data_IF_835908389736
#
_entry.id   IF_835908389736
#
_cell.length_a   1.000
_cell.length_b   1.000
_cell.length_c   1.000
_cell.angle_alpha   90.00
_cell.angle_beta   90.00
_cell.angle_gamma   90.00
#
_symmetry.space_group_name_H-M   'P 1'
#
loop_
_entity.id
_entity.type
_entity.pdbx_description
1 polymer ?
#
# COMPACT_ATOMS: atom_id res chain seq x y z
N UNK A 1 64.09 26.60 5.08
CA UNK A 1 62.76 27.09 5.84
C UNK A 1 63.20 26.94 7.22
N UNK A 2 62.75 28.53 7.82
CA UNK A 2 62.97 28.51 9.37
C UNK A 2 61.73 27.92 10.12
N UNK A 3 62.47 27.19 11.12
CA UNK A 3 61.79 26.52 12.18
C UNK A 3 60.24 26.86 12.66
N UNK A 4 60.45 28.35 12.89
CA UNK A 4 59.01 29.03 12.87
C UNK A 4 57.91 29.11 11.78
N UNK A 5 58.41 28.71 10.44
CA UNK A 5 57.61 28.56 9.56
C UNK A 5 56.97 27.80 9.32
N UNK A 6 57.69 26.55 9.85
CA UNK A 6 57.35 25.10 9.84
C UNK A 6 55.97 24.81 11.27
N UNK A 7 56.44 25.71 12.31
CA UNK A 7 55.96 25.54 13.45
C UNK A 7 54.31 26.29 13.27
N UNK A 8 54.42 27.27 12.42
CA UNK A 8 53.04 28.56 12.09
C UNK A 8 52.12 27.70 10.96
N UNK A 9 52.68 26.57 9.78
CA UNK A 9 52.14 25.98 9.24
C UNK A 9 51.43 24.75 9.83
N UNK A 10 51.82 24.43 10.87
CA UNK A 10 51.38 23.35 11.94
C UNK A 10 50.18 23.52 12.51
N UNK A 11 50.55 24.94 13.16
CA UNK A 11 49.72 25.57 13.55
C UNK A 11 47.98 26.06 13.31
N UNK A 12 47.98 26.36 11.49
CA UNK A 12 47.31 26.86 10.82
C UNK A 12 46.65 25.21 9.81
N UNK A 13 46.90 24.28 10.16
CA UNK A 13 46.64 23.07 10.21
C UNK A 13 45.82 22.75 10.84
N UNK A 14 46.36 22.53 12.15
CA UNK A 14 45.45 22.21 13.49
C UNK A 14 44.40 22.94 13.68
N UNK A 15 44.36 24.56 13.47
CA UNK A 15 43.00 25.39 13.21
C UNK A 15 41.88 24.98 12.47
N UNK A 16 42.32 24.63 10.87
CA UNK A 16 41.87 24.01 9.91
C UNK A 16 40.89 22.79 10.04
N UNK A 17 41.46 21.76 10.85
CA UNK A 17 41.45 20.27 10.91
C UNK A 17 40.31 20.83 12.37
N UNK A 18 40.57 21.17 13.45
CA UNK A 18 39.55 22.15 14.32
C UNK A 18 38.01 23.01 13.85
N UNK A 19 38.63 23.72 12.96
CA UNK A 19 37.15 24.30 12.27
C UNK A 19 36.50 23.21 11.50
N UNK A 20 37.16 22.37 10.64
CA UNK A 20 36.13 21.20 9.72
C UNK A 20 35.66 20.32 10.85
N UNK A 21 36.31 19.90 12.26
CA UNK A 21 35.69 18.93 13.05
C UNK A 21 34.51 20.24 13.94
N UNK A 22 35.23 21.20 14.07
CA UNK A 22 33.66 21.76 14.64
C UNK A 22 32.30 22.02 14.19
N UNK A 23 32.78 21.74 12.44
CA UNK A 23 31.57 22.36 11.38
C UNK A 23 30.74 20.59 11.30
N UNK A 24 31.23 19.53 11.85
CA UNK A 24 30.62 18.47 12.09
C UNK A 24 29.71 18.27 13.08
N UNK A 25 29.03 19.32 13.34
CA UNK A 25 27.97 18.69 14.49
C UNK A 25 27.03 17.87 13.93
N UNK A 26 27.83 16.53 14.18
CA UNK A 26 26.47 15.49 13.96
C UNK A 26 25.52 15.95 15.14
N UNK A 27 24.20 16.18 14.30
CA UNK A 27 23.17 15.91 15.20
C UNK A 27 23.08 14.63 15.77
N UNK A 28 23.43 14.63 17.12
CA UNK A 28 23.25 13.23 17.61
C UNK A 28 21.98 12.54 17.48
N UNK A 29 21.49 11.17 17.45
CA UNK A 29 20.40 10.49 17.33
C UNK A 29 19.51 10.84 18.63
N UNK A 30 20.11 10.93 19.67
CA UNK A 30 19.29 11.15 20.95
C UNK A 30 18.64 12.22 20.83
N UNK A 31 19.33 13.52 19.57
CA UNK A 31 18.24 14.77 20.14
C UNK A 31 16.92 14.74 18.89
N UNK A 32 16.85 13.46 18.61
CA UNK A 32 15.70 13.51 17.27
C UNK A 32 14.32 12.44 17.87
N UNK A 33 13.55 12.88 17.29
CA UNK A 33 12.34 12.18 17.51
C UNK A 33 11.94 11.67 16.37
N UNK A 34 12.24 9.54 16.56
CA UNK A 34 12.48 8.80 15.42
C UNK A 34 10.66 8.73 14.92
N UNK A 35 10.13 9.26 13.94
CA UNK A 35 8.90 9.39 13.43
C UNK A 35 8.47 7.64 12.80
N UNK A 36 7.91 6.71 13.04
CA UNK A 36 7.60 5.17 12.17
C UNK A 36 6.65 5.39 11.38
N UNK A 37 5.49 6.39 11.67
CA UNK A 37 4.30 6.75 10.58
C UNK A 37 3.74 7.75 11.10
N UNK A 38 3.19 8.29 9.87
CA UNK A 38 2.19 9.38 10.28
C UNK A 38 0.51 8.96 9.49
N UNK A 39 -0.07 9.35 10.14
CA UNK A 39 -1.46 9.87 9.91
C UNK A 39 -1.94 11.33 9.92
N UNK A 40 -3.31 11.23 8.65
CA UNK A 40 -3.22 12.75 8.25
C UNK A 40 -5.50 12.56 7.90
N UNK A 41 -5.26 13.51 9.04
CA UNK A 41 -6.83 13.39 8.90
C UNK A 41 -7.27 15.17 8.76
N UNK A 42 -8.83 14.71 8.82
CA UNK A 42 -9.37 16.50 8.41
C UNK A 42 -9.57 16.99 10.00
N UNK A 43 -9.51 18.38 9.71
CA UNK A 43 -9.49 18.96 10.83
C UNK A 43 -10.27 20.08 10.58
N UNK A 44 -11.76 20.32 11.19
CA UNK A 44 -12.22 21.17 10.61
C UNK A 44 -12.95 21.79 9.01
N UNK A 45 -12.33 23.10 8.91
CA UNK A 45 -13.03 23.88 7.30
C UNK A 45 -11.97 23.51 6.22
N UNK A 46 -10.68 23.59 6.84
CA UNK A 46 -9.59 23.63 5.92
C UNK A 46 -8.29 23.33 6.68
N UNK A 47 -8.46 22.84 8.04
CA UNK A 47 -6.65 22.51 8.74
C UNK A 47 -6.94 20.59 8.66
N UNK A 48 -5.84 20.14 8.79
CA UNK A 48 -5.00 18.96 8.91
C UNK A 48 -4.46 18.99 10.46
N UNK A 49 -5.22 17.54 10.56
CA UNK A 49 -4.66 17.01 12.03
C UNK A 49 -3.63 15.63 12.07
N UNK A 50 -2.55 15.45 11.91
CA UNK A 50 -1.32 15.06 12.09
C UNK A 50 -1.37 13.99 13.32
N UNK A 51 -1.49 12.72 13.01
CA UNK A 51 -0.59 12.01 14.46
C UNK A 51 0.49 11.15 13.94
N UNK A 52 1.39 11.04 14.75
CA UNK A 52 2.50 10.49 14.40
C UNK A 52 2.78 9.57 15.86
N UNK A 53 3.34 8.33 15.06
CA UNK A 53 4.07 7.31 15.80
C UNK A 53 5.44 7.14 16.26
N UNK A 54 5.80 8.28 17.42
CA UNK A 54 7.37 7.96 17.74
C UNK A 54 8.30 7.15 18.45
N UNK A 55 9.16 6.76 18.18
CA UNK A 55 9.90 6.14 19.00
C UNK A 55 10.51 6.70 20.25
N UNK A 56 10.32 6.17 21.29
CA UNK A 56 10.82 6.56 22.78
C UNK A 56 11.30 5.51 23.78
N UNK A 57 13.03 6.22 23.62
CA UNK A 57 13.67 4.92 24.02
C UNK A 57 13.60 4.67 25.49
N UNK A 58 13.62 3.39 26.22
CA UNK A 58 12.87 3.00 27.37
C UNK A 58 13.93 3.50 28.11
N UNK A 59 13.83 4.75 29.07
CA UNK A 59 13.98 4.93 30.14
C UNK A 59 13.97 3.63 31.45
N UNK A 60 14.62 2.85 31.58
CA UNK A 60 14.46 1.35 32.24
C UNK A 60 15.38 0.77 32.62
N UNK A 61 16.53 0.45 33.31
CA UNK A 61 17.45 -0.46 33.49
C UNK A 61 16.62 -2.38 33.57
N UNK A 62 15.53 -2.32 33.22
CA UNK A 62 14.18 -3.37 33.50
C UNK A 62 14.04 -4.09 32.46
N UNK A 63 13.73 -3.23 31.26
CA UNK A 63 12.77 -3.53 29.97
C UNK A 63 13.80 -3.02 28.84
N UNK A 64 14.56 -3.98 28.10
CA UNK A 64 15.13 -3.48 26.88
C UNK A 64 13.71 -3.47 25.82
N UNK A 65 12.88 -2.65 25.76
CA UNK A 65 11.81 -2.18 24.89
C UNK A 65 11.90 -1.05 24.17
N UNK A 66 11.70 -0.81 22.96
CA UNK A 66 11.46 0.40 22.38
C UNK A 66 10.02 0.12 22.21
N UNK A 67 9.66 1.26 23.28
CA UNK A 67 8.14 1.84 22.76
C UNK A 67 8.16 2.92 21.87
N UNK A 68 6.55 2.77 21.12
CA UNK A 68 6.29 3.49 20.09
C UNK A 68 5.35 4.71 20.87
N UNK A 69 5.11 5.52 21.31
CA UNK A 69 3.74 6.92 21.46
C UNK A 69 3.47 7.14 20.33
N UNK A 70 2.33 7.28 20.18
CA UNK A 70 1.39 8.44 19.37
C UNK A 70 0.92 9.91 20.10
N UNK A 71 1.59 11.10 19.16
CA UNK A 71 1.44 12.53 19.08
C UNK A 71 0.66 12.96 17.65
N UNK A 72 -0.63 13.74 18.43
CA UNK A 72 -1.53 14.11 17.68
C UNK A 72 -0.80 16.50 17.76
N UNK A 73 -1.22 16.36 16.68
CA UNK A 73 -1.40 18.45 16.95
C UNK A 73 -2.17 18.43 15.02
N UNK A 74 -2.47 20.04 15.31
CA UNK A 74 -3.42 20.43 14.75
C UNK A 74 -2.84 21.72 14.03
N UNK A 75 -2.96 21.64 12.80
CA UNK A 75 -2.37 23.07 12.07
C UNK A 75 -3.39 23.23 10.85
N UNK A 76 -3.15 24.10 10.23
CA UNK A 76 -3.73 24.68 9.15
C UNK A 76 -2.82 24.08 7.50
N UNK A 77 -1.39 23.86 8.03
CA UNK A 77 -0.54 23.14 7.28
C UNK A 77 0.07 22.65 7.11
N UNK A 78 0.96 21.55 6.52
CA UNK A 78 1.69 20.17 7.23
C UNK A 78 3.11 20.42 7.91
N UNK A 79 3.74 21.47 7.32
CA UNK A 79 4.99 22.39 7.75
C UNK A 79 4.78 23.17 9.17
N UNK A 80 3.60 22.89 9.70
CA UNK A 80 3.38 23.53 10.43
C UNK A 80 2.59 22.74 11.60
N UNK A 81 2.44 22.19 11.08
CA UNK A 81 2.20 20.76 12.06
C UNK A 81 3.38 19.53 12.62
N UNK A 82 4.39 19.39 11.33
CA UNK A 82 5.98 18.90 11.80
C UNK A 82 6.77 19.83 12.74
N UNK A 83 6.25 21.55 12.90
CA UNK A 83 6.85 21.83 13.89
C UNK A 83 6.15 21.79 14.95
N UNK A 84 4.91 21.63 15.08
CA UNK A 84 4.43 21.61 15.81
C UNK A 84 4.84 19.92 16.99
N UNK A 85 4.48 19.00 15.99
CA UNK A 85 5.24 17.65 16.88
C UNK A 85 6.74 17.94 17.29
N UNK A 86 7.58 18.48 16.96
CA UNK A 86 8.87 19.08 17.16
C UNK A 86 8.66 19.61 18.66
N UNK A 87 7.77 20.63 18.33
CA UNK A 87 7.57 21.28 20.01
C UNK A 87 6.57 20.51 21.31
N UNK A 88 6.34 19.71 20.53
CA UNK A 88 5.43 18.90 21.57
C UNK A 88 6.21 17.87 22.40
N UNK A 89 7.27 17.09 21.17
CA UNK A 89 8.32 15.77 21.81
C UNK A 89 9.74 16.95 22.26
N UNK A 90 10.18 18.20 22.14
CA UNK A 90 11.20 19.03 22.52
C UNK A 90 12.03 18.14 21.77
N UNK A 91 12.09 17.93 20.76
CA UNK A 91 13.13 17.25 19.91
C UNK A 91 12.77 17.23 18.20
N UNK A 92 13.65 17.66 17.20
CA UNK A 92 13.70 17.88 15.73
C UNK A 92 12.84 16.32 15.78
N UNK A 93 11.60 17.00 14.66
CA UNK A 93 11.27 15.45 14.26
C UNK A 93 11.81 14.75 12.85
N UNK A 94 12.22 13.86 12.50
CA UNK A 94 12.81 12.72 11.71
C UNK A 94 11.60 11.89 10.81
N UNK A 95 11.61 12.30 9.92
CA UNK A 95 10.82 11.41 9.03
C UNK A 95 11.54 10.20 8.32
N UNK A 96 12.95 10.28 8.51
CA UNK A 96 13.86 9.79 7.61
C UNK A 96 13.54 7.79 7.82
N UNK A 97 12.76 7.76 9.06
CA UNK A 97 12.28 6.07 9.41
C UNK A 97 11.40 5.77 9.24
N UNK A 98 10.03 6.78 8.75
CA UNK A 98 8.85 6.50 8.64
C UNK A 98 8.34 5.89 7.90
N UNK A 99 7.95 4.51 7.77
CA UNK A 99 7.57 3.09 7.43
C UNK A 99 6.01 3.28 6.80
N UNK A 100 5.22 4.17 6.99
CA UNK A 100 3.71 4.20 6.33
C UNK A 100 3.45 5.52 6.96
N UNK A 101 2.77 5.71 5.10
CA UNK A 101 1.60 7.43 5.22
C UNK A 101 0.30 6.87 5.01
N UNK A 102 -0.48 7.35 6.25
CA UNK A 102 -1.90 6.67 6.35
C UNK A 102 -2.48 8.09 6.26
N UNK A 103 -3.50 7.90 5.21
CA UNK A 103 -4.74 8.82 4.99
C UNK A 103 -6.10 8.40 5.62
N UNK A 104 -6.42 9.29 6.38
CA UNK A 104 -8.10 9.25 7.06
C UNK A 104 -9.23 9.49 5.89
N UNK A 105 -9.86 8.62 6.02
CA UNK A 105 -11.40 8.31 5.86
C UNK A 105 -11.94 10.18 4.84
N UNK A 106 -11.79 10.84 6.25
CA UNK A 106 -12.98 12.36 5.97
C UNK A 106 -11.72 13.39 5.18
N UNK A 107 -10.54 13.03 5.39
CA UNK A 107 -9.60 13.76 4.56
C UNK A 107 -9.29 12.98 2.80
N UNK A 108 -9.27 11.86 3.07
CA UNK A 108 -8.76 11.60 1.54
C UNK A 108 -10.11 11.36 0.49
N UNK A 109 -11.32 11.65 1.40
CA UNK A 109 -12.74 11.22 0.31
C UNK A 109 -13.07 13.32 0.15
N UNK A 110 -12.64 14.34 1.01
CA UNK A 110 -12.83 15.19 0.80
C UNK A 110 -11.94 16.28 0.22
N UNK A 111 -10.67 16.07 0.14
CA UNK A 111 -9.40 16.85 0.21
C UNK A 111 -9.00 16.60 -0.96
N UNK A 112 -8.16 17.36 -1.85
CA UNK A 112 -7.27 17.34 -2.81
C UNK A 112 -5.99 17.26 -2.60
N UNK A 113 -5.34 16.19 -2.32
CA UNK A 113 -3.84 15.94 -1.28
C UNK A 113 -3.02 15.72 -1.79
N UNK A 114 -2.73 16.67 -3.43
CA UNK A 114 -1.61 17.33 -3.94
C UNK A 114 -0.69 17.91 -3.30
N UNK A 115 -0.64 18.74 -2.51
CA UNK A 115 -0.05 19.61 -1.46
C UNK A 115 0.66 18.43 -0.81
N UNK A 116 0.19 17.95 -0.07
CA UNK A 116 0.37 16.93 1.07
C UNK A 116 1.52 15.84 0.19
N UNK A 117 1.35 15.02 -1.02
CA UNK A 117 2.49 14.36 -1.70
C UNK A 117 3.35 15.24 -2.27
N UNK A 118 3.07 16.34 -2.79
CA UNK A 118 4.38 17.47 -2.76
C UNK A 118 5.46 17.61 -1.74
N UNK A 119 4.27 18.04 -0.71
CA UNK A 119 5.26 18.03 0.89
C UNK A 119 6.58 17.42 0.97
N UNK A 120 5.98 15.87 1.20
CA UNK A 120 6.81 14.99 1.26
C UNK A 120 7.88 14.61 0.31
N UNK A 121 7.73 14.43 -0.77
CA UNK A 121 8.13 14.76 -2.18
C UNK A 121 9.52 15.84 -2.03
N UNK A 122 8.91 17.00 -2.24
CA UNK A 122 9.79 17.91 -2.56
C UNK A 122 10.60 18.57 -0.81
N UNK A 123 10.73 18.43 -0.17
CA UNK A 123 10.93 18.38 1.51
C UNK A 123 12.23 17.08 1.49
N UNK A 124 12.23 15.66 0.88
CA UNK A 124 12.98 14.37 0.95
C UNK A 124 12.31 14.44 2.13
N UNK A 125 11.07 14.71 3.32
CA UNK A 125 10.97 13.98 4.64
C UNK A 125 10.87 12.84 4.76
N UNK A 126 9.90 11.86 3.36
CA UNK A 126 9.89 10.31 3.42
C UNK A 126 10.66 9.90 2.62
N UNK A 127 11.26 8.49 2.88
CA UNK A 127 11.60 7.64 1.77
C UNK A 127 10.51 7.79 0.82
N UNK A 128 11.23 7.33 -0.72
CA UNK A 128 10.10 6.89 -1.89
C UNK A 128 10.06 5.52 -1.79
N UNK A 129 10.00 4.80 -1.00
CA UNK A 129 9.68 3.69 -0.51
C UNK A 129 8.41 3.14 0.94
N UNK A 130 8.40 4.65 1.52
CA UNK A 130 7.18 4.85 2.34
C UNK A 130 6.28 4.27 1.67
N UNK A 131 5.57 3.33 2.80
CA UNK A 131 4.18 2.98 2.26
C UNK A 131 3.16 3.62 2.04
N UNK A 132 2.16 3.91 1.27
CA UNK A 132 0.86 4.81 1.46
C UNK A 132 -0.78 4.22 1.33
N UNK A 133 -0.89 3.93 2.40
CA UNK A 133 -2.69 3.67 2.64
C UNK A 133 -3.50 4.38 2.99
N UNK A 134 -4.47 4.22 2.54
CA UNK A 134 -5.80 5.14 3.62
C UNK A 134 -6.66 4.17 4.55
N UNK A 135 -7.46 4.53 5.48
CA UNK A 135 -7.98 3.58 6.54
C UNK A 135 -9.77 3.96 6.37
N UNK A 136 -10.29 3.39 6.54
CA UNK A 136 -11.56 3.60 7.33
C UNK A 136 -11.45 4.03 8.63
N UNK A 137 -11.78 5.27 8.82
CA UNK A 137 -12.23 6.30 9.53
C UNK A 137 -10.96 7.07 9.97
N UNK A 138 -10.50 7.13 10.86
CA UNK A 138 -9.49 8.20 11.47
C UNK A 138 -8.25 7.37 11.48
N UNK A 139 -7.53 7.97 10.93
CA UNK A 139 -5.78 7.76 10.95
C UNK A 139 -5.04 7.80 12.49
N UNK A 140 -5.29 8.67 13.05
CA UNK A 140 -5.50 8.74 14.54
C UNK A 140 -5.93 7.43 15.25
N UNK A 141 -7.53 7.52 15.03
CA UNK A 141 -7.80 6.26 15.83
C UNK A 141 -7.05 5.02 15.65
N UNK A 142 -6.59 4.52 13.92
CA UNK A 142 -5.83 3.83 13.90
C UNK A 142 -4.64 3.57 14.30
N UNK A 143 -3.99 4.61 14.89
CA UNK A 143 -2.97 4.39 15.09
C UNK A 143 -2.58 4.53 16.69
N UNK A 144 -3.87 4.83 17.00
CA UNK A 144 -3.66 4.81 18.65
C UNK A 144 -4.40 2.95 19.10
N UNK A 145 -5.75 3.04 18.17
CA UNK A 145 -6.02 1.29 19.03
C UNK A 145 -5.39 -0.08 17.92
N UNK A 146 -4.66 0.17 17.51
CA UNK A 146 -4.05 -0.90 16.72
C UNK A 146 -3.45 -1.52 17.58
N UNK A 147 -4.13 -2.40 18.55
CA UNK A 147 -3.11 -3.35 20.00
C UNK A 147 -2.76 -4.16 18.87
N UNK A 148 -2.16 -4.71 17.90
CA UNK A 148 -1.74 -5.93 17.00
C UNK A 148 -0.72 -6.39 18.30
N UNK A 149 -0.11 -7.99 17.91
CA UNK A 149 1.20 -8.57 18.66
C UNK A 149 2.37 -7.72 18.26
N UNK A 150 2.32 -6.67 17.81
CA UNK A 150 3.30 -5.71 16.99
C UNK A 150 3.72 -4.62 18.24
N UNK A 151 4.79 -4.16 18.65
CA UNK A 151 5.22 -2.87 19.38
C UNK A 151 4.73 -1.69 19.02
N UNK A 152 4.85 -1.48 17.64
CA UNK A 152 4.04 -0.95 16.82
C UNK A 152 3.40 -0.74 15.74
N UNK A 153 2.42 -0.16 15.88
CA UNK A 153 1.09 0.09 14.49
C UNK A 153 1.85 0.20 13.38
N UNK A 154 2.53 1.34 13.19
CA UNK A 154 3.21 1.61 11.91
C UNK A 154 3.76 0.57 11.40
N UNK A 155 4.42 -0.21 11.90
CA UNK A 155 5.87 -1.55 11.46
C UNK A 155 4.24 -2.38 10.93
N UNK A 156 3.58 -2.89 11.91
CA UNK A 156 2.85 -3.96 11.36
C UNK A 156 1.81 -3.49 10.31
N UNK A 157 1.41 -2.53 10.07
CA UNK A 157 0.67 -1.90 8.97
C UNK A 157 1.47 -2.15 7.74
N UNK A 158 3.31 -1.74 7.47
CA UNK A 158 4.12 -1.67 6.72
C UNK A 158 4.51 -3.19 6.21
N UNK A 159 4.69 -3.83 7.34
CA UNK A 159 5.45 -5.27 7.51
C UNK A 159 3.98 -6.22 6.93
N UNK A 160 2.61 -6.12 7.44
CA UNK A 160 1.76 -7.16 6.43
C UNK A 160 1.16 -5.74 5.42
N UNK A 161 1.22 -5.20 4.93
CA UNK A 161 1.27 -4.61 3.49
C UNK A 161 2.74 -5.37 2.47
N UNK A 162 3.68 -5.38 2.75
CA UNK A 162 4.74 -5.69 2.00
C UNK A 162 4.57 -7.80 2.25
N UNK A 163 4.29 -8.42 3.11
CA UNK A 163 4.14 -9.44 3.21
C UNK A 163 2.39 -10.23 2.08
N UNK A 164 1.93 -9.27 1.86
CA UNK A 164 0.47 -9.62 0.93
C UNK A 164 0.74 -9.51 -0.33
N UNK A 165 2.45 -9.20 -0.83
CA UNK A 165 2.57 -9.24 -2.41
C UNK A 165 2.48 -10.63 -2.86
N UNK A 166 2.43 -11.83 -1.84
CA UNK A 166 2.22 -13.66 -2.24
C UNK A 166 0.86 -13.98 -2.05
N UNK A 167 0.08 -13.04 -0.95
CA UNK A 167 -1.21 -13.75 -1.11
C UNK A 167 -1.82 -13.41 -1.38
N UNK A 168 -2.58 -11.91 -1.52
CA UNK A 168 -3.61 -10.85 -1.52
C UNK A 168 -3.37 -10.07 -3.15
N UNK A 169 -4.35 -10.33 -4.29
CA UNK A 169 -4.52 -9.31 -5.73
C UNK A 169 -3.95 -8.36 -5.99
N UNK A 170 -3.22 -7.67 -4.93
CA UNK A 170 -2.57 -6.30 -5.72
C UNK A 170 -1.15 -5.66 -4.60
N UNK A 171 -0.81 -5.48 -6.17
CA UNK A 171 0.69 -4.79 -5.53
C UNK A 171 0.60 -3.62 -4.25
N UNK A 172 1.11 -3.54 -3.28
CA UNK A 172 1.33 -2.81 -2.23
C UNK A 172 1.73 -1.52 -2.89
N UNK A 173 1.11 -0.35 -2.72
CA UNK A 173 1.66 0.96 -2.97
C UNK A 173 2.62 1.74 -2.20
N UNK A 174 4.09 2.02 -2.58
CA UNK A 174 4.48 3.16 -1.84
C UNK A 174 4.72 4.33 -2.64
N UNK A 175 4.91 5.48 -2.09
CA UNK A 175 4.88 6.56 -2.16
C UNK A 175 5.20 7.28 -3.82
N UNK A 176 6.78 6.31 -3.97
CA UNK A 176 7.14 6.31 -5.48
C UNK A 176 5.89 5.81 -6.72
N UNK A 177 5.77 4.72 -6.34
CA UNK A 177 4.50 4.42 -7.36
C UNK A 177 3.47 4.73 -7.37
N UNK A 178 2.76 5.53 -6.15
CA UNK A 178 1.40 6.21 -6.60
C UNK A 178 1.37 7.36 -7.01
N UNK A 179 3.15 8.20 -6.87
CA UNK A 179 3.73 9.77 -7.51
C UNK A 179 3.37 9.19 -9.12
N UNK A 180 4.21 7.90 -9.75
CA UNK A 180 4.14 7.45 -10.77
C UNK A 180 3.35 7.25 -11.50
N UNK A 181 1.66 6.70 -10.76
CA UNK A 181 0.76 6.61 -11.60
C UNK A 181 0.23 8.13 -11.61
N UNK A 182 -0.18 8.85 -10.66
CA UNK A 182 -0.35 10.13 -10.85
C UNK A 182 -0.03 11.32 -11.82
N UNK A 183 0.93 10.71 -12.67
CA UNK A 183 1.89 11.21 -13.26
C UNK A 183 1.77 10.28 -14.49
N UNK A 184 0.94 9.90 -14.59
CA UNK A 184 0.31 8.70 -15.85
C UNK A 184 -0.78 9.78 -16.55
N UNK A 185 -1.11 9.22 -17.86
CA UNK A 185 -2.20 9.86 -18.69
C UNK A 185 -3.60 10.63 -18.03
N UNK A 186 -4.09 9.36 -17.86
CA UNK A 186 -4.79 9.75 -16.78
C UNK A 186 -5.36 9.91 -15.28
N UNK A 187 -3.93 10.33 -14.50
CA UNK A 187 -3.70 10.13 -13.67
C UNK A 187 -4.29 9.20 -12.78
N UNK A 188 -4.74 8.09 -12.74
CA UNK A 188 -5.45 7.29 -12.25
C UNK A 188 -4.15 6.48 -11.39
N UNK A 189 -5.09 6.43 -10.05
CA UNK A 189 -4.30 5.19 -8.98
C UNK A 189 -4.86 5.27 -8.09
N UNK A 190 -4.27 4.09 -7.29
CA UNK A 190 -4.94 3.11 -6.07
C UNK A 190 -4.31 3.05 -4.81
N UNK A 191 -4.93 3.22 -3.61
CA UNK A 191 -4.55 3.14 -2.53
C UNK A 191 -4.74 1.64 -2.08
N UNK A 192 -4.24 0.89 -1.32
CA UNK A 192 -4.86 0.00 -0.33
C UNK A 192 -5.43 0.70 1.16
N UNK A 193 -6.46 0.28 1.34
CA UNK A 193 -7.32 0.67 2.40
C UNK A 193 -7.23 -0.39 3.71
N UNK A 194 -6.65 -0.23 4.52
CA UNK A 194 -6.86 -0.31 5.81
C UNK A 194 -7.58 -0.41 6.77
N UNK A 195 -8.16 -1.75 6.84
CA UNK A 195 -9.00 -1.57 8.16
C UNK A 195 -8.93 -2.67 9.37
N UNK A 196 -8.71 -2.03 9.97
CA UNK A 196 -8.82 -3.04 11.86
C UNK A 196 -9.69 -3.68 12.37
N UNK A 197 -8.87 -5.06 12.54
CA UNK A 197 -10.17 -6.20 12.77
C UNK A 197 -9.57 -6.76 14.65
N UNK A 198 -10.69 -6.09 15.59
CA UNK A 198 -10.54 -6.36 16.61
C UNK A 198 -10.43 -8.17 17.24
N UNK A 199 -9.70 -8.66 17.46
CA UNK A 199 -10.20 -10.16 17.40
C UNK A 199 -11.06 -10.49 19.15
N UNK A 200 -11.79 -11.52 18.38
CA UNK A 200 -12.84 -12.07 19.53
C UNK A 200 -12.63 -12.33 20.88
N UNK A 201 -11.02 -12.88 20.97
CA UNK A 201 -10.82 -13.49 22.10
C UNK A 201 -10.47 -12.33 23.08
N UNK A 202 -11.50 -12.96 24.03
CA UNK A 202 -11.62 -11.77 25.09
C UNK A 202 -10.59 -12.55 26.45
N UNK A 203 -9.82 -13.33 26.63
CA UNK A 203 -9.00 -13.83 27.03
C UNK A 203 -7.51 -12.96 27.17
N UNK A 204 -7.30 -11.85 26.19
CA UNK A 204 -6.34 -10.87 25.82
C UNK A 204 -6.56 -9.30 26.89
N UNK A 205 -7.87 -9.20 27.51
CA UNK A 205 -8.46 -8.21 27.62
C UNK A 205 -7.73 -7.60 29.13
N UNK A 206 -6.29 -8.04 29.50
CA UNK A 206 -5.29 -7.24 30.76
C UNK A 206 -4.69 -6.51 30.09
N UNK A 207 -5.06 -5.93 29.22
CA UNK A 207 -4.26 -4.58 28.51
C UNK A 207 -5.23 -3.92 27.92
N UNK A 208 -4.79 -2.33 28.04
CA UNK A 208 -5.50 -1.49 27.76
C UNK A 208 -5.79 -0.99 26.27
N UNK A 209 -5.16 -1.72 25.75
CA UNK A 209 -4.95 -2.14 24.18
C UNK A 209 -6.13 -3.26 23.62
N UNK A 210 -7.10 -2.97 22.62
CA UNK A 210 -7.31 -3.98 21.85
C UNK A 210 -6.62 -4.97 20.84
N UNK A 211 -6.75 -6.06 20.79
CA UNK A 211 -5.94 -7.11 20.21
C UNK A 211 -6.65 -7.24 19.35
N UNK A 212 -5.91 -7.27 18.08
CA UNK A 212 -6.53 -7.40 16.74
C UNK A 212 -5.63 -7.72 15.18
N UNK A 213 -6.26 -7.64 14.25
CA UNK A 213 -5.16 -8.02 12.68
C UNK A 213 -5.31 -6.92 11.96
N UNK A 214 -4.83 -6.08 11.12
CA UNK A 214 -4.90 -5.07 9.89
C UNK A 214 -5.30 -6.20 8.40
N UNK A 215 -6.51 -5.76 7.83
CA UNK A 215 -6.85 -5.97 6.37
C UNK A 215 -6.66 -5.29 5.28
N UNK A 216 -6.17 -5.74 4.62
CA UNK A 216 -6.46 -4.73 3.04
C UNK A 216 -7.02 -4.72 1.79
N UNK A 217 -8.34 -5.79 2.21
CA UNK A 217 -9.02 -6.43 0.83
C UNK A 217 -9.98 -5.53 0.21
N UNK A 218 -9.76 -4.17 0.26
CA UNK A 218 -10.94 -2.72 -0.16
C UNK A 218 -9.58 -1.64 -1.07
N UNK A 219 -9.80 -1.47 -1.98
CA UNK A 219 -8.80 0.02 -2.57
C UNK A 219 -9.77 1.24 -2.48
N UNK A 220 -9.15 2.19 -2.31
CA UNK A 220 -9.54 3.40 -2.67
C UNK A 220 -8.75 3.81 -4.14
N UNK A 221 -9.62 4.38 -5.11
CA UNK A 221 -9.28 4.83 -6.57
C UNK A 221 -9.18 6.33 -6.54
N UNK A 222 -8.22 7.04 -6.93
CA UNK A 222 -7.61 8.44 -6.74
C UNK A 222 -7.57 8.79 -8.63
N UNK A 223 -7.99 10.24 -8.90
CA UNK A 223 -7.66 10.44 -9.82
C UNK A 223 -6.67 12.30 -9.58
N UNK A 224 -5.35 12.15 -9.98
CA UNK A 224 -4.88 13.68 -9.73
C UNK A 224 -4.94 13.85 -8.16
N UNK A 225 -4.91 12.94 -7.59
CA UNK A 225 -4.89 13.17 -5.67
C UNK A 225 -6.63 13.17 -4.97
N UNK A 226 -7.56 13.25 -5.97
CA UNK A 226 -8.99 13.07 -5.86
C UNK A 226 -9.42 12.02 -5.56
N UNK A 227 -9.84 11.33 -4.56
CA UNK A 227 -10.95 10.54 -4.41
C UNK A 227 -12.20 10.24 -5.79
N UNK A 228 -11.92 8.75 -6.46
CA UNK A 228 -13.26 8.81 -7.10
C UNK A 228 -13.96 7.57 -6.45
N UNK A 229 -13.85 6.53 -6.11
CA UNK A 229 -14.73 5.51 -5.50
C UNK A 229 -13.56 4.08 -4.83
N UNK A 230 -14.26 3.56 -3.84
CA UNK A 230 -13.70 2.39 -3.38
C UNK A 230 -13.99 1.09 -4.04
N UNK A 231 -13.15 0.19 -4.27
CA UNK A 231 -13.19 -1.00 -4.77
C UNK A 231 -13.57 -2.06 -3.68
N UNK A 232 -14.20 -2.80 -3.28
CA UNK A 232 -14.80 -3.66 -2.67
C UNK A 232 -13.62 -5.10 -2.78
N UNK A 233 -13.62 -6.07 -1.96
CA UNK A 233 -12.65 -7.10 -2.01
C UNK A 233 -13.08 -7.85 -3.84
N UNK A 234 -14.36 -8.30 -4.18
CA UNK A 234 -14.84 -8.96 -5.04
C UNK A 234 -14.30 -8.19 -6.71
N UNK A 235 -14.15 -6.53 -6.37
CA UNK A 235 -13.78 -5.74 -7.42
C UNK A 235 -12.38 -5.98 -7.34
N UNK A 236 -11.48 -5.98 -6.33
CA UNK A 236 -9.91 -5.95 -5.77
C UNK A 236 -9.29 -7.28 -6.52
N UNK A 237 -10.19 -8.57 -5.86
CA UNK A 237 -10.09 -9.83 -6.91
C UNK A 237 -10.27 -9.74 -8.46
N UNK A 238 -11.15 -8.82 -8.78
CA UNK A 238 -11.22 -8.87 -10.34
C UNK A 238 -10.39 -8.25 -11.19
N UNK A 239 -10.19 -7.09 -10.67
CA UNK A 239 -8.91 -6.66 -11.13
C UNK A 239 -7.08 -7.15 -10.67
N UNK A 240 -7.39 -7.50 -9.79
CA UNK A 240 -6.03 -8.61 -10.08
C UNK A 240 -5.90 -9.83 -11.37
N UNK A 241 -6.85 -10.01 -11.68
CA UNK A 241 -7.03 -11.29 -12.98
C UNK A 241 -6.12 -10.38 -13.99
N UNK A 242 -6.15 -9.03 -14.22
CA UNK A 242 -5.81 -8.33 -15.35
C UNK A 242 -4.05 -8.00 -14.90
N UNK A 243 -3.46 -8.28 -13.57
CA UNK A 243 -2.28 -8.03 -13.19
C UNK A 243 -1.47 -9.30 -13.14
N UNK A 244 -0.47 -9.34 -14.63
CA UNK A 244 0.32 -10.85 -14.57
C UNK A 244 0.96 -11.19 -13.28
N UNK A 245 1.68 -10.56 -12.25
CA UNK A 245 2.74 -10.29 -11.50
C UNK A 245 1.96 -11.15 -9.74
N UNK A 246 0.62 -10.95 -10.18
CA UNK A 246 -0.20 -11.23 -9.14
C UNK A 246 -0.88 -12.82 -9.09
N UNK A 247 0.14 -13.70 -8.18
CA UNK A 247 -0.44 -15.16 -8.44
C UNK A 247 -0.37 -15.66 -6.54
N UNK A 248 -0.94 -16.34 -6.40
CA UNK A 248 -1.75 -16.92 -5.38
C UNK A 248 -3.13 -17.12 -5.15
N UNK A 249 -3.71 -16.50 -5.63
CA UNK A 249 -5.62 -16.42 -5.56
C UNK A 249 -5.89 -17.51 -5.66
N UNK A 250 -6.66 -17.49 -5.06
CA UNK A 250 -7.54 -18.84 -4.36
C UNK A 250 -9.62 -18.92 -4.95
N UNK A 251 -9.49 -20.39 -5.40
CA UNK A 251 -11.19 -20.52 -6.21
C UNK A 251 -11.58 -21.34 -5.03
N UNK A 252 -12.74 -21.31 -4.80
CA UNK A 252 -13.32 -22.54 -4.01
C UNK A 252 -14.63 -22.78 -4.60
N UNK A 253 -14.31 -24.30 -5.03
CA UNK A 253 -15.18 -24.97 -5.51
C UNK A 253 -15.80 -26.36 -4.39
N UNK A 254 -17.08 -26.58 -4.82
CA UNK A 254 -18.07 -28.26 -4.50
C UNK A 254 -18.05 -29.03 -5.71
N UNK A 255 -17.35 -30.26 -5.63
CA UNK A 255 -17.86 -31.04 -5.75
C UNK A 255 -17.72 -32.45 -4.89
N UNK A 256 -19.08 -32.83 -5.37
CA UNK A 256 -19.51 -34.03 -4.34
C UNK A 256 -19.37 -33.79 -3.17
N UNK A 257 -20.19 -32.55 -2.93
CA UNK A 257 -20.64 -32.13 -1.17
C UNK A 257 -18.83 -32.03 -0.79
N UNK A 258 -18.21 -31.96 -1.32
CA UNK A 258 -16.61 -32.07 -0.71
C UNK A 258 -16.23 -30.20 -1.54
N UNK A 259 -15.54 -29.38 -0.56
CA UNK A 259 -15.18 -28.06 -0.64
C UNK A 259 -13.22 -28.33 -1.14
N UNK A 260 -13.36 -28.07 -2.51
CA UNK A 260 -12.21 -27.91 -3.05
C UNK A 260 -11.68 -26.58 -3.04
N UNK A 261 -10.10 -26.11 -3.21
CA UNK A 261 -9.83 -25.38 -3.22
C UNK A 261 -8.58 -25.23 -4.00
N UNK A 262 -8.62 -24.26 -4.98
CA UNK A 262 -8.08 -24.32 -6.35
C UNK A 262 -7.17 -23.05 -6.37
N UNK A 263 -5.69 -23.21 -6.03
CA UNK A 263 -4.92 -21.93 -5.92
C UNK A 263 -4.01 -21.81 -7.44
N UNK A 264 -4.28 -20.21 -7.67
CA UNK A 264 -3.45 -19.78 -9.00
C UNK A 264 -2.00 -19.98 -8.83
N UNK A 265 -1.54 -20.37 -9.71
CA UNK A 265 0.34 -20.70 -9.74
C UNK A 265 0.73 -19.88 -10.84
N UNK A 266 0.25 -19.52 -11.84
CA UNK A 266 0.35 -18.56 -12.77
C UNK A 266 -0.69 -18.02 -14.10
N UNK A 267 -0.26 -16.76 -14.25
CA UNK A 267 -1.34 -16.34 -14.71
C UNK A 267 -0.74 -15.48 -16.25
N UNK A 268 -1.07 -15.55 -17.17
CA UNK A 268 -0.54 -14.79 -18.37
C UNK A 268 -1.84 -14.07 -19.30
N UNK A 269 -1.87 -12.32 -19.37
CA UNK A 269 -2.74 -11.71 -19.69
C UNK A 269 -2.30 -10.61 -20.94
N UNK A 270 -2.85 -11.29 -22.46
CA UNK A 270 -2.59 -10.65 -23.34
C UNK A 270 -3.95 -9.52 -23.39
N UNK A 271 -3.43 -8.51 -23.89
CA UNK A 271 -4.42 -7.38 -24.27
C UNK A 271 -3.96 -6.66 -25.66
N UNK A 272 -4.83 -6.89 -26.54
CA UNK A 272 -4.80 -6.27 -27.61
C UNK A 272 -5.95 -5.05 -28.14
N UNK A 273 -5.47 -4.44 -29.04
CA UNK A 273 -5.93 -3.20 -29.32
C UNK A 273 -7.41 -4.07 -30.49
N UNK A 274 -8.63 -3.81 -31.11
CA UNK A 274 -9.54 -4.04 -32.11
C UNK A 274 -9.49 -3.03 -33.18
N UNK A 275 -9.81 -3.16 -34.55
CA UNK A 275 -9.68 -1.87 -35.22
C UNK A 275 -10.90 -0.62 -34.75
N UNK A 276 -11.90 -1.63 -34.11
CA UNK A 276 -13.12 -1.10 -34.33
C UNK A 276 -12.77 0.11 -32.81
N UNK A 277 -12.03 0.12 -31.96
CA UNK A 277 -10.89 1.19 -31.08
C UNK A 277 -11.62 0.91 -29.66
N UNK A 278 -11.74 -1.01 -29.49
CA UNK A 278 -11.92 -1.36 -28.13
C UNK A 278 -10.63 -2.57 -27.86
N UNK A 279 -10.69 -3.26 -27.10
CA UNK A 279 -9.84 -4.37 -26.47
C UNK A 279 -10.34 -5.27 -26.83
N UNK A 280 -9.70 -6.66 -26.68
CA UNK A 280 -9.76 -8.15 -26.89
C UNK A 280 -8.60 -8.32 -25.58
N UNK A 281 -8.95 -8.69 -24.40
CA UNK A 281 -8.49 -9.12 -23.10
C UNK A 281 -8.47 -10.75 -23.35
N UNK A 282 -7.90 -11.41 -23.22
CA UNK A 282 -7.16 -12.87 -22.58
C UNK A 282 -6.64 -13.25 -21.73
N UNK A 283 -7.20 -13.76 -21.31
CA UNK A 283 -6.25 -14.31 -19.01
C UNK A 283 -6.41 -15.46 -19.37
N UNK A 284 -5.14 -16.31 -19.22
CA UNK A 284 -4.86 -17.85 -19.08
C UNK A 284 -4.65 -17.78 -17.48
N UNK A 285 -5.29 -18.68 -16.57
CA UNK A 285 -4.93 -18.76 -15.77
C UNK A 285 -4.85 -20.57 -15.06
N UNK A 286 -3.76 -20.97 -14.78
CA UNK A 286 -3.07 -22.36 -14.36
C UNK A 286 -3.49 -21.75 -12.81
N UNK A 287 -4.02 -23.51 -12.43
CA UNK A 287 -4.22 -23.55 -11.27
C UNK A 287 -3.70 -25.05 -10.93
N UNK A 288 -3.74 -24.92 -9.23
CA UNK A 288 -3.22 -26.67 -9.31
C UNK A 288 -4.38 -26.83 -7.72
N UNK A 289 -4.06 -27.84 -7.04
CA UNK A 289 -4.80 -27.69 -5.74
C UNK A 289 -4.18 -27.05 -4.55
N UNK A 290 -5.19 -26.40 -4.10
CA UNK A 290 -4.32 -26.08 -2.27
C UNK A 290 -3.85 -26.96 -1.43
N UNK A 291 -3.00 -26.37 -0.64
CA UNK A 291 -2.56 -27.89 0.42
C UNK A 291 -3.62 -27.84 1.68
N UNK A 292 -4.40 -26.94 1.61
CA UNK A 292 -4.70 -27.28 3.09
C UNK A 292 -6.03 -27.90 3.12
N UNK A 293 -6.35 -28.48 1.71
CA UNK A 293 -7.84 -29.38 1.38
C UNK A 293 -7.21 -31.18 2.35
N UNK A 294 -5.87 -31.43 1.89
CA UNK A 294 -5.68 -32.57 1.73
C UNK A 294 -4.98 -33.41 3.27
N UNK A 295 -5.13 -32.63 4.09
CA UNK A 295 -4.87 -33.05 4.96
C UNK A 295 -5.53 -33.23 6.71
N UNK A 296 -6.54 -32.64 7.08
CA UNK A 296 -7.47 -32.46 8.20
C UNK A 296 -9.28 -33.32 7.95
N UNK A 297 -9.23 -33.96 6.44
CA UNK A 297 -10.33 -34.39 6.72
C UNK A 297 -10.81 -35.98 6.35
N UNK A 298 -9.40 -36.77 5.83
CA UNK A 298 -9.24 -38.24 5.73
C UNK A 298 -8.11 -38.51 6.60
N UNK A 299 -8.36 -38.92 7.63
CA UNK A 299 -7.13 -40.05 8.79
C UNK A 299 -7.17 -41.29 7.52
N UNK A 300 -6.71 -41.01 6.29
CA UNK A 300 -6.58 -42.34 5.18
C UNK A 300 -5.96 -41.97 4.40
N UNK A 301 -4.92 -41.64 4.37
CA UNK A 301 -3.86 -41.57 3.02
C UNK A 301 -4.49 -42.05 1.95
N UNK A 302 -4.79 -41.30 1.52
CA UNK A 302 -4.62 -41.75 -0.40
C UNK A 302 -3.43 -40.44 -1.09
N UNK A 303 -2.31 -41.49 -1.11
CA UNK A 303 -1.22 -40.44 -2.23
C UNK A 303 -1.44 -40.78 -3.30
N UNK A 304 -2.78 -40.56 -3.41
CA UNK A 304 -2.46 -40.68 -5.53
C UNK A 304 -1.79 -39.03 -5.68
N UNK A 305 -0.65 -39.23 -5.91
CA UNK A 305 0.07 -38.24 -6.93
C UNK A 305 0.02 -38.10 -7.75
N UNK A 306 -1.08 -37.18 -8.36
CA UNK A 306 -1.82 -37.32 -9.68
C UNK A 306 -3.30 -37.29 -9.50
N UNK A 307 -4.50 -36.96 -8.97
CA UNK A 307 -5.20 -36.56 -9.45
C UNK A 307 -5.52 -34.98 -10.19
N UNK A 308 -5.40 -35.77 -11.78
CA UNK A 308 -6.11 -34.72 -12.71
C UNK A 308 -7.51 -34.34 -12.05
N UNK A 309 -7.42 -32.41 -12.33
CA UNK A 309 -8.20 -31.72 -11.69
C UNK A 309 -9.28 -32.07 -13.06
N UNK A 310 -10.75 -32.09 -12.39
CA UNK A 310 -11.76 -32.95 -12.91
C UNK A 310 -12.39 -31.24 -13.95
N UNK A 311 -12.40 -31.52 -14.96
CA UNK A 311 -12.81 -30.06 -16.18
C UNK A 311 -13.97 -29.21 -15.51
N UNK A 312 -15.29 -29.88 -14.70
CA UNK A 312 -15.80 -29.48 -13.87
C UNK A 312 -15.54 -27.96 -13.38
N UNK A 313 -14.66 -28.50 -12.68
CA UNK A 313 -14.01 -28.04 -11.36
C UNK A 313 -13.41 -26.41 -12.06
N UNK A 314 -12.60 -26.52 -13.63
CA UNK A 314 -11.98 -25.82 -14.42
C UNK A 314 -12.87 -24.64 -14.84
N UNK A 315 -14.15 -25.15 -15.25
CA UNK A 315 -15.21 -24.47 -15.70
C UNK A 315 -15.83 -23.68 -14.36
N UNK A 316 -16.10 -23.56 -13.53
CA UNK A 316 -16.59 -23.47 -11.96
C UNK A 316 -15.45 -22.02 -11.60
N UNK A 317 -13.97 -22.21 -11.82
CA UNK A 317 -13.14 -21.52 -11.36
C UNK A 317 -12.83 -20.08 -12.55
N UNK A 318 -13.41 -20.84 -13.80
CA UNK A 318 -13.15 -19.76 -15.10
C UNK A 318 -14.44 -18.85 -15.35
N UNK A 319 -16.01 -19.79 -14.27
CA UNK A 319 -17.54 -18.78 -14.57
C UNK A 319 -17.06 -17.31 -13.52
N UNK A 320 -16.51 -18.24 -11.93
CA UNK A 320 -16.08 -17.46 -10.85
C UNK A 320 -15.17 -15.96 -11.35
N UNK A 321 -14.25 -16.56 -11.74
CA UNK A 321 -13.30 -15.47 -12.23
C UNK A 321 -14.24 -14.22 -13.70
N UNK A 322 -14.38 -14.99 -14.87
CA UNK A 322 -15.08 -14.04 -15.58
C UNK A 322 -16.37 -12.97 -14.76
N UNK A 323 -17.30 -13.59 -14.03
CA UNK A 323 -17.73 -12.96 -12.94
C UNK A 323 -17.35 -11.96 -12.29
N UNK A 324 -15.59 -11.81 -11.65
CA UNK A 324 -14.73 -10.94 -10.68
C UNK A 324 -14.48 -9.73 -11.95
N UNK A 325 -14.11 -10.23 -13.07
CA UNK A 325 -13.25 -9.92 -13.65
C UNK A 325 -14.51 -8.63 -14.33
N UNK A 326 -15.62 -9.55 -15.03
CA UNK A 326 -17.04 -8.23 -15.42
C UNK A 326 -17.05 -7.31 -14.56
N UNK A 327 -16.87 -7.42 -13.19
CA UNK A 327 -17.74 -7.15 -12.08
C UNK A 327 -16.73 -5.70 -11.96
N UNK A 328 -15.37 -5.87 -11.90
CA UNK A 328 -14.31 -4.85 -12.21
C UNK A 328 -14.57 -4.11 -12.96
N UNK A 329 -14.53 -4.57 -14.45
CA UNK A 329 -14.73 -3.89 -15.84
C UNK A 329 -15.92 -2.98 -16.07
N UNK A 330 -17.05 -3.10 -14.91
CA UNK A 330 -18.27 -2.76 -14.88
C UNK A 330 -18.15 -1.03 -14.44
N UNK A 331 -17.25 -1.64 -12.79
CA UNK A 331 -17.05 -0.43 -11.88
C UNK A 331 -15.82 0.82 -12.29
N UNK A 332 -14.99 -0.11 -13.42
CA UNK A 332 -13.97 0.82 -13.99
C UNK A 332 -14.88 2.04 -14.91
N UNK A 333 -15.75 1.33 -15.45
CA UNK A 333 -16.55 2.29 -16.86
C UNK A 333 -17.59 3.07 -16.25
N UNK A 334 -18.26 2.69 -14.77
CA UNK A 334 -19.19 3.52 -14.17
C UNK A 334 -18.44 4.71 -13.77
N UNK A 335 -17.92 4.34 -12.89
CA UNK A 335 -16.48 5.54 -12.41
C UNK A 335 -15.83 6.46 -13.51
N UNK A 336 -15.67 5.72 -14.54
CA UNK A 336 -14.68 6.15 -15.77
C UNK A 336 -12.98 6.78 -15.35
N UNK A 337 -12.70 5.76 -14.50
CA UNK A 337 -11.09 5.35 -14.45
C UNK A 337 -10.44 4.67 -14.89
N UNK A 338 -9.55 4.52 -15.33
CA UNK A 338 -8.65 3.60 -16.20
C UNK A 338 -7.30 3.12 -15.27
N UNK A 339 -7.56 2.22 -14.80
CA UNK A 339 -6.39 1.06 -14.05
C UNK A 339 -5.74 0.00 -14.93
N UNK A 340 -5.93 -0.26 -16.16
CA UNK A 340 -5.98 -1.25 -17.24
C UNK A 340 -5.14 -0.25 -18.41
N UNK A 341 -5.00 1.04 -18.23
CA UNK A 341 -3.90 2.05 -19.22
C UNK A 341 -4.70 1.44 -20.33
N UNK A 342 -5.93 2.07 -20.93
CA UNK A 342 -6.50 1.58 -22.17
C UNK A 342 -6.18 3.04 -22.56
N UNK A 343 -5.94 3.75 -22.18
CA UNK A 343 -5.63 5.36 -22.89
C UNK A 343 -4.32 5.84 -22.89
N UNK A 344 -3.13 4.58 -22.29
CA UNK A 344 -1.90 4.88 -22.50
C UNK A 344 -1.57 3.87 -23.97
N UNK A 345 -2.65 2.67 -24.21
CA UNK A 345 -2.19 1.85 -24.91
C UNK A 345 -2.72 2.76 -26.24
N UNK A 346 -3.77 3.48 -26.25
CA UNK A 346 -3.93 4.11 -27.67
C UNK A 346 -2.71 5.32 -27.87
N UNK A 347 -2.35 5.87 -26.83
CA UNK A 347 -1.28 7.02 -27.22
C UNK A 347 0.16 6.50 -27.69
N UNK A 348 0.55 5.00 -27.20
CA UNK A 348 1.91 4.34 -28.00
C UNK A 348 1.37 4.69 -29.12
N UNK A 349 0.62 4.04 -30.13
CA UNK A 349 0.63 3.91 -31.24
C UNK A 349 -0.18 5.05 -32.17
N UNK A 350 -0.57 5.78 -32.17
CA UNK A 350 -0.93 6.65 -32.64
C UNK A 350 -0.81 8.39 -32.81
N UNK A 351 0.47 8.58 -31.82
CA UNK A 351 1.99 10.01 -31.35
C UNK A 351 0.50 10.85 -31.49
N UNK A 352 -0.25 11.31 -30.54
CA UNK A 352 -0.72 12.55 -29.88
C UNK A 352 -1.92 12.58 -30.75
N UNK A 353 -3.22 12.34 -30.17
CA UNK A 353 -4.30 13.29 -30.19
C UNK A 353 -4.80 13.64 -28.67
N UNK A 354 -4.73 14.27 -28.35
CA UNK A 354 -6.22 15.31 -26.70
C UNK A 354 -7.03 14.29 -26.61
N UNK A 355 -7.52 13.79 -27.98
CA UNK A 355 -9.30 13.61 -28.05
C UNK A 355 -9.23 12.49 -27.31
N UNK A 356 -8.49 11.65 -27.42
CA UNK A 356 -8.36 9.95 -26.64
C UNK A 356 -8.05 10.44 -25.28
N UNK A 357 -7.29 10.76 -24.50
CA UNK A 357 -6.76 11.21 -23.29
C UNK A 357 -8.47 11.47 -22.68
N UNK A 358 -9.40 11.87 -23.31
CA UNK A 358 -10.97 12.36 -22.45
C UNK A 358 -11.41 11.32 -22.94
N UNK A 359 -11.43 10.46 -23.72
CA UNK A 359 -12.64 9.78 -24.11
C UNK A 359 -13.00 8.36 -22.61
N UNK A 360 -14.16 8.62 -22.31
CA UNK A 360 -14.41 7.74 -21.28
C UNK A 360 -14.21 6.53 -21.32
N UNK A 361 -14.04 5.75 -20.00
CA UNK A 361 -13.64 4.47 -20.29
C UNK A 361 -14.53 3.08 -20.86
N UNK A 362 -16.20 3.51 -20.32
CA UNK A 362 -17.15 2.79 -20.60
C UNK A 362 -17.36 2.92 -22.52
N UNK A 363 -16.61 3.77 -23.24
CA UNK A 363 -16.82 3.13 -24.56
C UNK A 363 -15.76 3.34 -25.19
N UNK A 364 -14.82 2.44 -24.47
CA UNK A 364 -13.88 1.27 -24.97
C UNK A 364 -14.66 -0.15 -25.09
N UNK A 365 -15.14 -0.75 -26.11
CA UNK A 365 -15.76 -2.02 -25.97
C UNK A 365 -14.62 -3.43 -25.06
N UNK A 366 -14.76 -3.83 -24.28
CA UNK A 366 -13.62 -5.04 -24.23
C UNK A 366 -14.37 -6.28 -24.42
N UNK A 367 -13.74 -6.99 -25.03
CA UNK A 367 -14.23 -8.38 -25.56
C UNK A 367 -13.00 -9.62 -24.49
N UNK A 368 -13.58 -9.92 -23.25
CA UNK A 368 -13.35 -10.65 -22.16
C UNK A 368 -13.52 -12.21 -23.15
N UNK A 369 -12.03 -13.01 -22.79
CA UNK A 369 -12.04 -14.32 -22.78
C UNK A 369 -11.04 -14.85 -21.17
N UNK A 370 -11.40 -15.72 -21.05
CA UNK A 370 -10.58 -15.92 -19.65
C UNK A 370 -10.46 -17.68 -19.97
N UNK A 371 -9.59 -18.24 -19.87
CA UNK A 371 -8.95 -20.21 -19.95
C UNK A 371 -8.48 -19.74 -18.47
N UNK A 372 -9.15 -21.58 -18.13
CA UNK A 372 -8.75 -22.09 -16.62
C UNK A 372 -8.13 -23.27 -17.39
N UNK A 373 -6.88 -23.75 -16.85
CA UNK A 373 -5.95 -24.82 -16.87
C UNK A 373 -5.12 -25.55 -16.18
N UNK A 374 -5.19 -26.57 -15.58
CA UNK A 374 -4.00 -27.37 -15.18
C UNK A 374 -2.60 -26.44 -15.00
N UNK A 375 -2.28 -27.11 -14.50
CA UNK A 375 -0.42 -26.95 -14.25
C UNK A 375 0.11 -28.16 -14.35
#
# INVERSE_FOLDING_TARGET
MSNIKRMAIVLVAVALVALVASSFKGSDVLDRSIILGVGVDAFGDYGIQLTVEVVSPGNGSEQVGTFSKTVTVEAKTISQDIQNVAEYTGKEASLGQCVVLILGQDYYENVDFTDLIEYFINHHSLKESTAICCCEGSAKDLLNNGGALAQSVSLAIATAMLDQTEKIAVSTNNLLKYTRSQNELDCTGFLNKVTFVPSENKDAQDSDKVMGYFTYRELAVFRGNRYVCDLNEEEVRGMSLFVEDVVGETFVSYQDEYKRTLQVNNKDVEQKRTDNGGFDITITISVRFGRTDSEEVSGILSSKKNDEIDPKLLDDVQQQAMQLATAFLAKQAEYNFDLLKFHESYRQKQGTSDQLAHKPTADFPVNLTIKVEEN
#
